data_IF_045915263318
#
_entry.id   IF_045915263318
#
_cell.length_a   1.000
_cell.length_b   1.000
_cell.length_c   1.000
_cell.angle_alpha   90.00
_cell.angle_beta   90.00
_cell.angle_gamma   90.00
#
_symmetry.space_group_name_H-M   'P 1'
#
loop_
_entity.id
_entity.type
_entity.pdbx_description
1 polymer ?
#
# COMPACT_ATOMS: atom_id res chain seq x y z
N UNK A 1 1.20 13.27 28.98
CA UNK A 1 2.30 12.46 28.89
C UNK A 1 2.48 12.18 27.81
N UNK A 2 3.52 12.39 27.67
CA UNK A 2 4.19 13.13 25.39
C UNK A 2 4.18 11.60 25.04
N UNK A 3 3.26 10.81 24.43
CA UNK A 3 3.48 9.96 23.47
C UNK A 3 4.11 9.72 22.90
N UNK A 4 5.38 8.84 22.82
CA UNK A 4 6.15 8.12 23.12
C UNK A 4 6.59 7.93 21.59
N UNK A 5 7.01 8.92 20.22
CA UNK A 5 7.28 9.22 19.34
C UNK A 5 7.92 7.57 18.68
N UNK A 6 7.16 6.75 18.17
CA UNK A 6 8.07 5.33 17.97
C UNK A 6 8.52 5.89 16.55
N UNK A 7 9.91 5.64 16.37
CA UNK A 7 10.90 5.58 15.17
C UNK A 7 10.48 4.62 14.13
N UNK A 8 10.10 4.87 13.04
CA UNK A 8 10.12 3.70 12.27
C UNK A 8 11.32 2.69 12.05
N UNK A 9 11.42 1.11 11.96
CA UNK A 9 12.74 -0.06 12.06
C UNK A 9 12.38 -0.33 10.55
N UNK A 10 13.65 -0.46 10.13
CA UNK A 10 13.83 -0.64 8.69
C UNK A 10 13.21 -2.60 8.42
N UNK A 11 12.75 -3.26 9.77
CA UNK A 11 12.84 -4.43 9.83
C UNK A 11 11.31 -4.82 9.77
N UNK A 12 10.23 -3.29 9.68
CA UNK A 12 9.04 -3.38 9.58
C UNK A 12 8.46 -3.56 7.88
N UNK A 13 10.20 -3.09 7.20
CA UNK A 13 9.60 -3.81 5.55
C UNK A 13 9.61 -5.23 5.01
N UNK A 14 9.36 -6.18 6.61
CA UNK A 14 8.96 -7.31 5.83
C UNK A 14 7.88 -7.52 6.17
N UNK A 15 6.96 -6.43 6.44
CA UNK A 15 5.71 -6.69 6.68
C UNK A 15 4.87 -5.76 5.25
N UNK A 16 5.84 -5.41 4.41
CA UNK A 16 5.16 -4.42 3.36
C UNK A 16 4.71 -3.02 3.66
N UNK A 17 5.79 -2.47 4.67
CA UNK A 17 6.13 -1.12 4.82
C UNK A 17 7.45 -0.50 4.75
N UNK A 18 7.08 0.91 4.53
CA UNK A 18 8.09 1.90 4.20
C UNK A 18 7.32 2.80 5.48
N UNK A 19 8.12 4.22 5.27
CA UNK A 19 8.08 5.44 5.92
C UNK A 19 7.32 6.42 5.42
N UNK A 20 6.70 7.76 5.66
CA UNK A 20 6.65 9.04 5.36
C UNK A 20 6.73 9.91 6.39
N UNK A 21 7.81 10.85 6.11
CA UNK A 21 8.22 12.14 7.38
C UNK A 21 7.18 13.32 7.11
N UNK A 22 6.18 13.14 8.53
CA UNK A 22 5.11 14.41 8.24
C UNK A 22 5.45 14.98 9.32
N UNK A 23 6.16 16.66 9.35
CA UNK A 23 6.83 17.10 10.52
C UNK A 23 7.52 16.53 11.00
N UNK A 24 7.67 16.28 12.15
CA UNK A 24 8.19 15.48 13.17
C UNK A 24 7.81 14.25 13.40
N UNK A 25 6.84 13.73 12.53
CA UNK A 25 6.26 12.42 12.57
C UNK A 25 6.50 11.46 11.69
N UNK A 26 6.84 10.16 12.03
CA UNK A 26 7.11 9.09 11.17
C UNK A 26 5.97 8.41 11.17
N UNK A 27 5.12 8.05 9.65
CA UNK A 27 3.89 7.48 9.52
C UNK A 27 4.08 6.33 9.03
N UNK A 28 3.80 5.17 9.21
CA UNK A 28 3.63 3.96 8.65
C UNK A 28 2.65 4.18 7.19
N UNK A 29 3.66 3.66 5.75
CA UNK A 29 2.88 3.56 4.50
C UNK A 29 2.92 2.03 3.99
N UNK A 30 1.67 1.80 3.62
CA UNK A 30 2.04 0.39 2.76
C UNK A 30 2.55 0.64 1.69
N UNK A 31 3.41 -0.10 1.11
CA UNK A 31 4.51 0.20 -0.54
C UNK A 31 3.60 -0.72 -1.15
N UNK A 32 2.36 -1.40 -1.22
CA UNK A 32 0.95 -2.09 -1.86
C UNK A 32 -0.12 -1.40 -2.24
N UNK A 33 -0.64 -0.74 -1.23
CA UNK A 33 -1.60 0.18 -1.60
C UNK A 33 -1.25 1.60 -1.76
N UNK A 34 -0.02 1.81 -0.91
CA UNK A 34 0.61 3.69 -0.93
C UNK A 34 -0.29 4.23 0.11
N UNK A 35 -1.22 3.79 0.77
CA UNK A 35 -1.82 4.02 2.00
C UNK A 35 -0.95 4.16 3.19
N UNK A 36 -0.91 6.03 3.66
CA UNK A 36 -0.25 6.59 4.65
C UNK A 36 -1.36 5.77 6.05
N UNK A 37 -1.04 5.00 6.80
CA UNK A 37 -1.79 4.93 8.08
C UNK A 37 -1.19 5.61 9.25
N UNK A 38 -2.00 6.06 10.57
CA UNK A 38 -1.73 6.20 11.25
C UNK A 38 -0.62 6.43 12.58
N UNK A 39 0.51 7.14 13.35
CA UNK A 39 1.25 6.33 13.84
C UNK A 39 0.61 5.18 14.93
N UNK A 40 -0.35 5.10 15.51
CA UNK A 40 -0.66 3.79 16.14
C UNK A 40 -0.61 2.44 15.69
N UNK A 41 -0.98 2.23 13.84
CA UNK A 41 -0.80 1.64 13.01
C UNK A 41 0.89 0.83 13.00
N UNK A 42 1.63 2.02 13.66
CA UNK A 42 3.02 1.40 13.16
C UNK A 42 3.03 0.31 14.34
N UNK A 43 2.94 -0.56 15.01
CA UNK A 43 3.05 -1.44 16.01
C UNK A 43 2.92 -2.72 15.03
N UNK A 44 3.54 -3.69 14.86
CA UNK A 44 4.00 -5.11 14.22
C UNK A 44 3.14 -6.03 13.82
N UNK A 45 2.10 -5.88 14.91
CA UNK A 45 0.77 -6.68 15.01
C UNK A 45 -0.04 -6.23 14.29
N UNK A 46 0.12 -4.70 13.68
CA UNK A 46 -1.25 -4.10 13.16
C UNK A 46 -0.84 -4.10 12.08
N UNK A 47 0.46 -4.30 11.56
CA UNK A 47 1.51 -3.87 10.05
C UNK A 47 1.07 -5.68 9.72
N UNK A 48 1.36 -6.73 10.38
CA UNK A 48 1.23 -8.05 9.90
C UNK A 48 -0.10 -7.91 9.89
N UNK A 49 -1.01 -7.65 10.70
CA UNK A 49 -2.53 -8.01 10.39
C UNK A 49 -3.27 -7.10 9.49
N UNK A 50 -2.87 -6.24 9.06
CA UNK A 50 -3.08 -5.37 7.62
C UNK A 50 -2.48 -5.87 6.55
N UNK A 51 -1.39 -6.40 6.63
CA UNK A 51 -0.86 -7.30 4.93
C UNK A 51 -1.48 -8.54 5.03
N UNK A 52 -2.01 -9.50 6.12
CA UNK A 52 -2.36 -10.87 6.02
C UNK A 52 -4.00 -10.52 5.44
N UNK A 53 -4.87 -9.46 6.15
CA UNK A 53 -5.74 -9.15 5.91
C UNK A 53 -6.18 -8.35 4.33
N UNK A 54 -5.19 -7.86 3.72
CA UNK A 54 -5.62 -6.79 2.04
C UNK A 54 -4.77 -7.77 1.46
N UNK A 55 -3.85 -8.32 1.82
CA UNK A 55 -2.76 -8.77 0.52
C UNK A 55 -2.62 -10.62 0.96
N UNK A 56 -3.72 -11.30 1.38
CA UNK A 56 -3.31 -12.88 1.73
C UNK A 56 -2.30 -13.63 0.82
N UNK A 57 -2.20 -13.02 -0.13
CA UNK A 57 -1.13 -13.77 -1.21
C UNK A 57 0.64 -13.15 -0.63
N UNK A 58 0.07 -12.03 -0.54
CA UNK A 58 1.71 -11.52 -0.34
C UNK A 58 2.37 -11.39 1.08
N UNK A 59 1.75 -12.00 1.85
CA UNK A 59 2.39 -12.55 3.36
C UNK A 59 3.61 -13.45 3.12
N UNK A 60 3.45 -14.62 2.09
CA UNK A 60 4.37 -15.71 1.92
C UNK A 60 5.59 -14.73 1.14
N UNK A 61 5.88 -13.74 1.31
CA UNK A 61 6.92 -12.48 0.32
C UNK A 61 8.08 -12.44 0.93
N UNK A 62 9.31 -12.46 0.43
CA UNK A 62 10.58 -12.20 1.24
C UNK A 62 10.62 -10.78 1.10
N UNK A 63 11.38 -10.12 2.29
CA UNK A 63 11.54 -8.89 2.84
C UNK A 63 12.44 -8.11 1.30
N UNK A 64 12.74 -9.16 0.41
CA UNK A 64 13.59 -8.11 -0.38
C UNK A 64 12.52 -7.56 -1.92
N UNK A 65 11.59 -8.85 -1.60
CA UNK A 65 9.94 -8.28 -2.29
C UNK A 65 9.48 -6.91 -2.22
N UNK A 66 9.28 -6.58 -0.59
CA UNK A 66 8.94 -5.30 -0.19
C UNK A 66 9.89 -4.41 -0.17
N UNK A 67 11.18 -4.59 0.39
CA UNK A 67 12.44 -3.41 -0.33
C UNK A 67 12.51 -2.86 -1.92
N UNK A 68 12.15 -3.53 -2.76
CA UNK A 68 12.05 -3.36 -4.24
C UNK A 68 10.60 -2.37 -3.90
N UNK A 69 9.67 -2.93 -3.89
CA UNK A 69 8.59 -2.07 -4.10
C UNK A 69 9.09 -0.65 -3.15
N UNK A 70 9.45 -0.58 -2.13
CA UNK A 70 9.74 0.72 -1.47
C UNK A 70 10.54 1.46 -1.47
N UNK A 71 11.64 1.02 -2.34
CA UNK A 71 12.42 1.73 -3.31
C UNK A 71 12.19 2.72 -4.59
N UNK A 72 10.93 1.47 -5.39
CA UNK A 72 10.29 2.17 -6.15
C UNK A 72 9.00 3.08 -5.81
N UNK A 73 8.33 2.99 -5.01
CA UNK A 73 8.05 4.04 -4.12
C UNK A 73 8.78 5.40 -3.77
N UNK A 74 9.87 5.18 -3.08
CA UNK A 74 10.82 5.92 -3.29
C UNK A 74 10.81 7.11 -4.27
N UNK A 75 11.59 6.34 -5.19
CA UNK A 75 11.17 7.05 -6.65
C UNK A 75 10.64 7.86 -7.27
N UNK A 76 9.36 7.20 -7.30
CA UNK A 76 7.63 7.90 -7.52
C UNK A 76 7.62 8.94 -7.25
N UNK A 77 8.17 9.15 -5.53
CA UNK A 77 7.97 10.10 -4.88
C UNK A 77 9.41 11.89 -5.21
N UNK A 78 10.33 11.46 -5.43
CA UNK A 78 11.36 11.92 -6.21
C UNK A 78 11.37 13.00 -7.38
N UNK A 79 10.19 12.47 -7.88
CA UNK A 79 9.70 13.18 -8.94
C UNK A 79 8.93 14.68 -8.63
N UNK A 80 9.42 15.43 -8.22
CA UNK A 80 9.87 16.69 -7.95
C UNK A 80 8.05 17.77 -7.34
N UNK A 81 7.35 16.99 -7.28
CA UNK A 81 6.08 17.80 -6.74
C UNK A 81 5.42 17.03 -5.89
N UNK A 82 5.97 15.84 -5.31
CA UNK A 82 5.33 15.38 -4.12
C UNK A 82 3.38 15.30 -3.87
N UNK A 83 3.14 15.00 -5.45
CA UNK A 83 2.15 14.50 -5.52
C UNK A 83 1.98 13.60 -6.28
N UNK A 84 1.02 12.29 -5.79
CA UNK A 84 1.31 10.92 -5.85
C UNK A 84 0.76 11.29 -7.62
N UNK A 85 0.94 10.40 -8.96
CA UNK A 85 0.50 10.42 -9.88
C UNK A 85 -1.01 10.06 -9.42
N UNK A 86 -1.84 10.55 -8.95
CA UNK A 86 -3.00 9.81 -8.42
C UNK A 86 -3.71 9.20 -10.02
N UNK A 87 -3.39 9.76 -11.12
CA UNK A 87 -3.53 9.18 -12.58
C UNK A 87 -3.48 8.04 -12.66
N UNK A 88 -2.06 7.57 -12.18
CA UNK A 88 -1.90 6.08 -12.19
C UNK A 88 -2.45 5.18 -10.83
N UNK A 89 -2.52 5.88 -10.34
CA UNK A 89 -3.15 4.61 -8.56
C UNK A 89 -5.01 5.10 -8.96
N UNK A 90 -5.34 5.88 -9.35
CA UNK A 90 -6.94 5.78 -10.01
C UNK A 90 -7.36 4.65 -10.93
N UNK A 91 -6.18 4.74 -11.74
CA UNK A 91 -6.10 3.80 -13.53
C UNK A 91 -6.70 2.68 -12.60
N UNK A 92 -5.21 2.52 -11.61
CA UNK A 92 -5.33 0.96 -11.35
C UNK A 92 -6.26 0.29 -10.19
N UNK A 93 -6.54 1.06 -9.19
CA UNK A 93 -7.58 1.20 -8.32
C UNK A 93 -9.47 1.08 -8.81
N UNK A 94 -9.16 1.36 -10.45
CA UNK A 94 -10.75 0.96 -11.03
C UNK A 94 -10.49 0.06 -11.65
N UNK A 95 -9.44 -0.21 -12.33
CA UNK A 95 -9.34 -1.60 -13.21
C UNK A 95 -9.30 -2.83 -12.06
N UNK A 96 -8.78 -2.47 -10.99
CA UNK A 96 -8.90 -3.38 -9.33
C UNK A 96 -10.23 -3.95 -9.38
N UNK A 97 -11.00 -2.73 -8.98
CA UNK A 97 -12.59 -3.15 -8.72
C UNK A 97 -13.12 -3.57 -9.89
N UNK A 98 -12.96 -3.33 -10.57
CA UNK A 98 -13.84 -3.24 -11.99
C UNK A 98 -13.45 -5.05 -12.26
N UNK A 99 -12.41 -6.05 -12.00
CA UNK A 99 -12.66 -7.37 -11.76
C UNK A 99 -13.68 -7.83 -10.97
N UNK A 100 -15.06 -7.92 -11.65
CA UNK A 100 -15.64 -8.81 -11.07
C UNK A 100 -15.30 -10.05 -11.63
N UNK A 101 -15.75 -11.17 -10.85
CA UNK A 101 -15.52 -12.83 -11.25
C UNK A 101 -16.64 -12.99 -12.45
N UNK A 102 -16.04 -13.09 -13.57
CA UNK A 102 -16.71 -13.46 -14.65
C UNK A 102 -17.89 -14.31 -14.01
N UNK A 103 -19.13 -14.31 -13.84
CA UNK A 103 -19.97 -15.14 -13.94
C UNK A 103 -20.61 -14.72 -15.77
N UNK A 104 -20.10 -15.45 -16.67
CA UNK A 104 -20.79 -16.03 -18.18
C UNK A 104 -22.13 -16.72 -18.08
N UNK A 105 -23.15 -15.72 -18.19
CA UNK A 105 -24.32 -16.37 -18.40
C UNK A 105 -24.87 -15.23 -19.73
N UNK A 106 -25.01 -16.08 -20.78
CA UNK A 106 -25.68 -15.60 -22.34
C UNK A 106 -26.48 -14.60 -22.33
N UNK A 107 -26.78 -13.58 -23.58
CA UNK A 107 -27.27 -13.49 -24.09
C UNK A 107 -27.08 -11.79 -24.84
N UNK A 108 -26.38 -12.07 -26.31
CA UNK A 108 -26.35 -11.55 -27.74
C UNK A 108 -27.85 -11.21 -27.47
N UNK A 109 -28.34 -10.04 -27.51
CA UNK A 109 -29.62 -9.23 -28.05
C UNK A 109 -29.26 -7.94 -29.07
N UNK A 110 -28.82 -7.72 -30.32
CA UNK A 110 -28.79 -6.62 -31.22
C UNK A 110 -30.17 -5.71 -31.56
N UNK A 111 -30.18 -4.87 -31.24
CA UNK A 111 -31.34 -4.13 -31.13
C UNK A 111 -31.08 -2.23 -31.00
N UNK A 112 -31.04 -1.35 -32.30
CA UNK A 112 -31.56 -1.47 -33.15
C UNK A 112 -30.78 -0.06 -33.90
#
# INVERSE_FOLDING_TARGET
MAAKKRKFSEDYVKFGFTFIEKGELQLPQCVISMNVLSNDSMRPNRLGRHLKQQYPSLVLKTKEFFSSKAESLKRLRLDKSGSYPTASFEIAFMVAKQKKPHTIDQELIMKN
#
